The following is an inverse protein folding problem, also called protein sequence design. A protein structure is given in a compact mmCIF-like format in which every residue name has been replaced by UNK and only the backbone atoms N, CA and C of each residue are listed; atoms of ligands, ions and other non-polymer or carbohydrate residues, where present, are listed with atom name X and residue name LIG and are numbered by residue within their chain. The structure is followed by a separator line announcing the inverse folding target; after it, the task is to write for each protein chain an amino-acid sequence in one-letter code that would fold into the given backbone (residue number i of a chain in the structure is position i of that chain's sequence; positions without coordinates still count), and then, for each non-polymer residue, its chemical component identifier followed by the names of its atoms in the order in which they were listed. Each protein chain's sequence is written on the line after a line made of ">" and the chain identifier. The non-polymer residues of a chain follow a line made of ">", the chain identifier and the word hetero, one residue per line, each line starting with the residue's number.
data_IF_909446934793
#
_entry.id   IF_909446934793
#
_cell.length_a   1.000
_cell.length_b   1.000
_cell.length_c   1.000
_cell.angle_alpha   90.00
_cell.angle_beta   90.00
_cell.angle_gamma   90.00
#
_symmetry.space_group_name_H-M   'P 1'
#
loop_
_entity.id
_entity.type
_entity.pdbx_description
1 polymer ?
#
# COMPACT_ATOMS: atom_id res chain seq x y z
N UNK A 1 8.23 -25.51 -0.59
CA UNK A 1 7.23 -24.43 -0.34
C UNK A 1 6.77 -24.81 1.38
N UNK A 2 6.75 -23.28 2.19
CA UNK A 2 6.79 -23.76 3.10
C UNK A 2 5.17 -24.11 3.96
N UNK A 3 4.27 -24.64 4.17
CA UNK A 3 3.01 -25.21 4.76
C UNK A 3 2.61 -24.74 5.46
N UNK A 4 3.34 -23.94 6.74
CA UNK A 4 3.37 -24.01 8.18
C UNK A 4 1.78 -22.89 7.52
N UNK A 5 1.19 -22.67 8.80
CA UNK A 5 -0.09 -21.73 9.02
C UNK A 5 0.73 -20.36 9.61
N UNK A 6 -0.10 -19.11 9.16
CA UNK A 6 0.19 -18.22 9.72
C UNK A 6 -1.41 -17.31 10.15
N UNK A 7 -1.14 -17.16 11.36
CA UNK A 7 -2.21 -16.85 12.37
C UNK A 7 -1.95 -15.39 12.40
N UNK A 8 -2.55 -14.24 11.27
CA UNK A 8 -2.19 -12.80 11.95
C UNK A 8 -3.01 -11.94 11.92
N UNK A 9 -4.70 -12.35 11.63
CA UNK A 9 -5.43 -11.62 11.79
C UNK A 9 -6.52 -12.00 12.64
N UNK A 10 -8.15 -11.43 12.90
CA UNK A 10 -8.46 -11.59 13.64
C UNK A 10 -9.69 -12.35 13.05
N UNK A 11 -10.07 -12.01 11.54
CA UNK A 11 -11.12 -13.23 11.12
C UNK A 11 -10.68 -14.79 11.06
N UNK A 12 -9.49 -14.59 10.81
CA UNK A 12 -9.45 -16.24 11.09
C UNK A 12 -9.10 -16.90 12.32
N UNK A 13 -8.59 -16.19 12.90
CA UNK A 13 -8.35 -16.75 14.64
C UNK A 13 -7.30 -17.71 14.28
N UNK A 14 -7.68 -19.10 14.46
CA UNK A 14 -7.32 -20.21 14.95
C UNK A 14 -7.59 -20.92 13.89
N UNK A 15 -8.59 -20.61 13.28
CA UNK A 15 -9.28 -21.73 11.71
C UNK A 15 -7.91 -22.03 10.56
N UNK A 16 -7.60 -23.04 10.58
CA UNK A 16 -6.58 -23.22 9.12
C UNK A 16 -7.44 -23.88 8.07
N UNK A 17 -8.88 -23.36 7.91
CA UNK A 17 -9.24 -23.83 6.82
C UNK A 17 -9.05 -22.47 5.41
N UNK A 18 -9.45 -22.72 4.05
CA UNK A 18 -9.28 -22.31 2.96
C UNK A 18 -10.05 -20.83 3.08
N UNK A 19 -11.54 -20.89 3.49
CA UNK A 19 -12.21 -19.33 3.82
C UNK A 19 -12.37 -19.39 4.83
N UNK A 20 -11.08 -19.44 6.33
CA UNK A 20 -10.85 -18.50 7.39
C UNK A 20 -11.29 -17.68 7.56
N UNK A 21 -10.70 -16.40 6.31
CA UNK A 21 -10.71 -15.24 5.71
C UNK A 21 -11.49 -14.32 4.88
N UNK A 22 -12.90 -14.92 5.12
CA UNK A 22 -13.69 -14.41 3.76
C UNK A 22 -13.35 -12.75 3.29
N UNK A 23 -13.92 -12.05 4.18
CA UNK A 23 -13.96 -10.67 4.46
C UNK A 23 -12.93 -9.83 3.70
N UNK A 24 -11.61 -10.36 4.40
CA UNK A 24 -10.00 -10.13 4.17
C UNK A 24 -10.07 -10.44 3.12
N UNK A 25 -10.00 -12.09 2.66
CA UNK A 25 -9.79 -12.39 0.81
C UNK A 25 -10.87 -11.56 -0.18
N UNK A 26 -11.92 -10.95 0.03
CA UNK A 26 -13.01 -10.61 -0.89
C UNK A 26 -12.20 -9.38 -1.23
N UNK A 27 -12.10 -8.61 -0.04
CA UNK A 27 -11.51 -7.23 0.25
C UNK A 27 -10.27 -6.87 -0.76
N UNK A 28 -9.66 -7.82 -1.12
CA UNK A 28 -8.73 -7.62 -2.11
C UNK A 28 -9.49 -7.39 -3.49
N UNK A 29 -10.00 -7.59 -3.98
CA UNK A 29 -10.50 -7.01 -5.36
C UNK A 29 -10.27 -5.32 -5.44
N UNK A 30 -10.80 -4.89 -4.28
CA UNK A 30 -10.22 -3.36 -4.15
C UNK A 30 -9.39 -2.98 -4.65
N UNK A 31 -8.30 -3.76 -4.84
CA UNK A 31 -6.86 -3.49 -5.84
C UNK A 31 -7.01 -4.22 -7.15
N UNK A 32 -7.69 -5.17 -7.83
CA UNK A 32 -8.18 -5.69 -9.35
C UNK A 32 -8.60 -4.76 -9.70
N UNK A 33 -9.85 -4.41 -9.02
CA UNK A 33 -10.84 -3.35 -9.58
C UNK A 33 -10.01 -2.03 -9.79
N UNK A 34 -9.23 -1.54 -8.69
CA UNK A 34 -8.40 -0.31 -9.18
C UNK A 34 -7.61 -0.11 -10.40
N UNK A 35 -6.95 -1.13 -10.21
CA UNK A 35 -5.87 -1.78 -11.48
C UNK A 35 -6.65 -1.82 -12.90
N UNK A 36 -7.72 -2.86 -12.89
CA UNK A 36 -8.63 -2.48 -14.26
C UNK A 36 -9.22 -0.91 -14.72
N UNK A 37 -9.68 -0.36 -13.54
CA UNK A 37 -9.63 0.85 -13.77
C UNK A 37 -9.42 1.90 -14.25
N UNK A 38 -7.67 1.69 -13.83
CA UNK A 38 -6.37 2.57 -14.35
C UNK A 38 -5.86 1.64 -15.09
N UNK A 39 -5.92 0.86 -16.12
CA UNK A 39 -6.27 0.48 -17.38
C UNK A 39 -6.43 0.72 -18.46
N UNK A 40 -7.88 0.70 -17.76
CA UNK A 40 -8.96 1.20 -19.11
C UNK A 40 -8.98 2.81 -19.12
N UNK A 41 -8.64 3.60 -17.84
CA UNK A 41 -8.20 5.02 -18.19
C UNK A 41 -7.02 5.36 -18.79
N UNK A 42 -6.20 4.41 -19.04
CA UNK A 42 -5.08 4.69 -19.30
C UNK A 42 -5.06 4.67 -20.98
N UNK A 43 -5.56 3.36 -21.41
CA UNK A 43 -6.26 3.02 -23.03
C UNK A 43 -6.35 4.24 -23.27
N UNK A 44 -7.46 4.65 -22.71
CA UNK A 44 -8.30 5.88 -22.76
C UNK A 44 -7.71 7.36 -23.02
N UNK A 45 -6.41 7.27 -22.40
CA UNK A 45 -5.68 8.37 -22.30
C UNK A 45 -5.09 9.04 -23.87
N UNK A 46 -4.97 10.39 -24.20
CA UNK A 46 -4.50 10.95 -25.53
C UNK A 46 -3.17 10.78 -25.46
N UNK A 47 -2.61 10.76 -24.31
CA UNK A 47 -1.02 10.45 -23.87
C UNK A 47 -0.44 9.23 -23.65
N UNK A 48 -0.31 8.47 -25.47
CA UNK A 48 0.53 7.51 -25.89
C UNK A 48 2.18 7.28 -25.56
N UNK A 49 2.87 8.20 -25.41
CA UNK A 49 4.04 8.42 -25.37
C UNK A 49 5.18 8.05 -24.11
N UNK A 50 4.14 7.92 -23.08
CA UNK A 50 4.73 7.55 -22.06
C UNK A 50 4.55 6.54 -20.85
N UNK A 51 3.31 5.72 -21.57
CA UNK A 51 2.58 4.38 -20.90
C UNK A 51 2.64 3.36 -20.40
N UNK A 52 4.41 3.31 -20.31
CA UNK A 52 5.54 2.10 -20.25
C UNK A 52 5.01 2.04 -18.62
N UNK A 53 5.51 3.12 -18.10
CA UNK A 53 5.90 3.12 -16.50
C UNK A 53 4.08 3.35 -15.72
N UNK A 54 3.36 4.14 -16.31
CA UNK A 54 1.91 3.79 -16.05
C UNK A 54 1.82 2.39 -15.97
N UNK A 55 1.55 1.46 -17.11
CA UNK A 55 1.37 0.31 -17.50
C UNK A 55 2.13 -0.73 -15.70
N UNK A 56 3.45 -0.54 -15.65
CA UNK A 56 3.96 -1.46 -14.88
C UNK A 56 3.48 -0.95 -12.95
N UNK A 57 3.03 0.53 -13.19
CA UNK A 57 2.09 0.62 -12.05
C UNK A 57 1.03 -0.06 -11.95
N UNK A 58 -0.04 -0.02 -13.01
CA UNK A 58 -1.12 -1.11 -12.83
C UNK A 58 -1.08 -2.17 -12.73
N UNK A 59 -0.17 -3.06 -13.28
CA UNK A 59 0.24 -3.90 -13.00
C UNK A 59 0.73 -4.55 -11.75
N UNK A 60 1.35 -3.97 -11.36
CA UNK A 60 1.35 -4.17 -9.70
C UNK A 60 0.35 -3.90 -8.71
N UNK A 61 -0.44 -2.97 -9.16
CA UNK A 61 -1.59 -3.02 -8.36
C UNK A 61 -2.96 -3.94 -8.61
N UNK A 62 -2.78 -4.95 -9.84
CA UNK A 62 -3.58 -5.70 -9.98
C UNK A 62 -2.70 -7.20 -9.11
N UNK A 63 -1.35 -7.29 -9.44
CA UNK A 63 -0.54 -8.33 -8.60
C UNK A 63 -0.96 -8.08 -6.59
N UNK A 64 -0.80 -6.94 -6.37
CA UNK A 64 -1.18 -7.06 -4.78
C UNK A 64 -2.60 -7.60 -4.68
N UNK A 65 -3.23 -7.14 -5.82
CA UNK A 65 -4.44 -7.57 -5.33
C UNK A 65 -4.59 -9.33 -5.16
N UNK A 66 -4.23 -9.65 -6.14
CA UNK A 66 -4.11 -11.61 -6.39
C UNK A 66 -2.92 -11.74 -5.77
N UNK A 67 -1.68 -11.21 -5.22
CA UNK A 67 -1.14 -11.94 -4.11
C UNK A 67 -1.85 -11.96 -2.52
N UNK A 68 -2.36 -10.77 -2.53
CA UNK A 68 -3.23 -10.79 -1.33
C UNK A 68 -4.05 -11.21 -0.95
N UNK A 69 -5.01 -11.77 -1.62
CA UNK A 69 -6.22 -12.64 -2.25
C UNK A 69 -5.75 -14.34 -1.98
N UNK A 70 -4.49 -14.77 -2.40
CA UNK A 70 -3.68 -15.83 -2.27
C UNK A 70 -3.33 -16.00 -0.91
N UNK A 71 -2.65 -14.89 -0.02
CA UNK A 71 -2.30 -14.88 1.06
C UNK A 71 -3.29 -15.42 2.30
N UNK A 72 -4.81 -14.49 1.88
CA UNK A 72 -5.81 -14.72 2.87
C UNK A 72 -6.36 -16.18 3.09
N UNK A 73 -6.51 -16.30 1.76
CA UNK A 73 -6.96 -17.74 1.28
C UNK A 73 -6.12 -18.97 1.78
N UNK A 74 -4.75 -19.19 1.78
CA UNK A 74 -4.09 -20.07 1.94
C UNK A 74 -3.43 -20.07 3.23
N UNK A 75 -2.72 -18.73 3.86
CA UNK A 75 -2.56 -18.14 5.14
C UNK A 75 -1.34 -19.50 5.73
N UNK A 76 -0.42 -19.16 4.63
CA UNK A 76 1.14 -20.21 4.65
C UNK A 76 2.31 -18.83 4.38
N UNK A 77 2.92 -19.64 5.07
CA UNK A 77 4.76 -19.09 4.95
C UNK A 77 4.89 -18.86 3.15
N UNK A 78 4.73 -19.58 3.08
CA UNK A 78 4.87 -19.92 1.13
C UNK A 78 4.27 -18.42 0.22
N UNK A 79 2.94 -18.23 1.00
CA UNK A 79 1.59 -16.90 0.80
C UNK A 79 2.23 -15.85 0.87
N UNK A 80 3.17 -15.81 1.93
CA UNK A 80 3.68 -14.31 2.82
C UNK A 80 4.58 -13.63 1.49
N UNK A 81 5.57 -14.03 0.06
CA UNK A 81 5.89 -13.03 -0.39
C UNK A 81 5.25 -12.59 -1.50
N UNK A 82 4.17 -13.37 -2.06
CA UNK A 82 2.80 -12.74 -2.96
C UNK A 82 2.26 -11.86 -2.57
N UNK A 83 2.31 -11.48 -1.05
CA UNK A 83 1.50 -11.00 -0.81
C UNK A 83 2.45 -9.58 -0.51
N UNK A 84 3.42 -9.77 0.06
CA UNK A 84 4.26 -8.47 0.06
C UNK A 84 5.27 -7.82 -0.69
N UNK A 85 5.71 -8.62 -1.65
CA UNK A 85 6.74 -8.59 -2.55
C UNK A 85 6.35 -7.05 -3.56
N UNK A 86 4.60 -7.66 -4.13
CA UNK A 86 4.20 -6.61 -5.40
C UNK A 86 3.96 -5.13 -4.51
N UNK A 87 3.91 -5.09 -3.28
CA UNK A 87 3.16 -3.93 -2.47
C UNK A 87 4.39 -3.03 -2.28
N UNK A 88 6.04 -3.78 -1.85
CA UNK A 88 7.04 -3.49 -2.04
C UNK A 88 7.43 -2.79 -3.28
N UNK A 89 7.37 -3.25 -4.37
CA UNK A 89 8.10 -2.76 -5.64
C UNK A 89 7.01 -1.93 -5.80
N UNK A 90 5.51 -1.82 -5.57
CA UNK A 90 4.94 -0.44 -5.90
C UNK A 90 5.24 0.79 -4.95
N UNK A 91 5.69 0.78 -3.90
CA UNK A 91 5.91 1.53 -2.64
C UNK A 91 7.69 2.05 -3.88
N UNK A 92 8.35 1.46 -4.54
CA UNK A 92 9.58 1.78 -4.48
C UNK A 92 9.20 2.15 -6.30
N UNK A 93 8.41 1.51 -6.68
CA UNK A 93 8.43 2.07 -7.94
C UNK A 93 7.25 3.81 -7.87
N UNK A 94 6.47 3.69 -7.11
CA UNK A 94 5.62 5.16 -7.32
C UNK A 94 6.41 6.06 -6.83
N UNK A 95 7.16 5.65 -6.07
CA UNK A 95 8.52 6.87 -4.97
C UNK A 95 9.26 7.28 -6.29
N UNK A 96 9.84 6.25 -7.21
CA UNK A 96 10.37 6.88 -8.09
C UNK A 96 10.21 7.37 -8.47
N UNK A 97 8.67 7.40 -9.65
CA UNK A 97 7.90 7.95 -10.54
C UNK A 97 7.68 9.35 -9.79
N UNK A 98 6.99 9.51 -8.81
CA UNK A 98 6.79 10.86 -8.05
C UNK A 98 8.22 11.94 -8.45
N UNK A 99 9.04 11.23 -7.55
CA UNK A 99 10.46 12.15 -7.63
C UNK A 99 10.86 12.19 -9.21
N UNK A 100 11.23 11.39 -9.94
CA UNK A 100 11.40 11.65 -11.46
C UNK A 100 10.71 12.60 -12.26
N UNK A 101 9.21 12.17 -12.21
CA UNK A 101 8.10 12.54 -13.28
C UNK A 101 7.48 13.69 -13.15
N UNK A 102 6.93 13.75 -11.45
CA UNK A 102 6.47 15.01 -10.78
C UNK A 102 7.32 16.00 -10.40
N UNK A 103 8.37 15.85 -9.61
CA UNK A 103 9.16 16.48 -9.00
C UNK A 103 10.81 17.19 -9.59
N UNK A 104 10.46 16.56 -11.06
CA UNK A 104 11.68 16.50 -12.06
C UNK A 104 13.20 16.23 -10.94
N UNK A 105 13.41 15.23 -10.27
CA UNK A 105 14.45 15.33 -9.23
C UNK A 105 15.28 14.55 -10.41
N UNK A 106 16.77 14.61 -10.46
CA UNK A 106 17.78 14.15 -11.42
C UNK A 106 17.55 12.64 -10.71
N UNK A 107 18.28 11.60 -11.58
CA UNK A 107 18.23 10.72 -11.16
C UNK A 107 19.10 10.47 -10.03
N UNK A 108 20.32 10.66 -9.59
CA UNK A 108 21.26 10.48 -8.38
C UNK A 108 20.49 10.75 -6.79
N UNK A 109 19.41 12.22 -7.36
CA UNK A 109 18.48 11.85 -6.17
C UNK A 109 17.56 10.88 -6.13
N UNK A 110 16.81 10.88 -7.13
CA UNK A 110 15.80 9.43 -6.92
C UNK A 110 16.75 8.25 -6.79
N UNK A 111 17.72 7.78 -6.82
CA UNK A 111 18.43 6.83 -6.18
C UNK A 111 18.91 6.70 -5.02
N UNK A 112 19.30 7.87 -4.67
CA UNK A 112 19.41 8.06 -2.88
C UNK A 112 18.27 7.74 -2.36
N UNK A 113 17.15 8.61 -2.83
CA UNK A 113 15.97 8.28 -1.86
C UNK A 113 15.38 6.99 -1.82
N UNK A 114 15.20 6.14 -2.89
CA UNK A 114 15.05 4.90 -2.89
C UNK A 114 15.66 3.73 -1.80
N UNK A 115 16.96 4.01 -2.36
CA UNK A 115 17.97 3.43 -1.46
C UNK A 115 17.59 3.61 0.32
N UNK A 116 17.39 5.20 0.82
CA UNK A 116 17.00 5.40 2.09
C UNK A 116 15.84 4.96 2.48
N UNK A 117 15.20 5.21 1.54
CA UNK A 117 13.16 4.20 1.83
C UNK A 117 13.27 3.16 1.93
N UNK A 118 13.88 2.39 1.36
CA UNK A 118 14.26 1.14 1.60
C UNK A 118 14.89 0.31 3.07
N UNK A 119 15.77 1.42 2.94
CA UNK A 119 16.45 1.25 4.61
C UNK A 119 15.92 1.22 5.63
N UNK A 120 14.91 2.50 5.78
CA UNK A 120 14.04 2.74 6.53
C UNK A 120 12.66 2.29 6.83
N UNK A 121 12.52 1.54 5.31
CA UNK A 121 11.42 0.22 5.43
C UNK A 121 11.40 -0.90 6.55
N UNK A 122 12.99 -1.13 5.70
CA UNK A 122 13.66 -2.51 6.47
C UNK A 122 13.69 -2.09 8.41
N UNK A 123 14.13 -1.07 8.28
CA UNK A 123 14.78 -0.15 9.80
C UNK A 123 13.05 -0.62 10.52
N UNK A 124 11.89 0.67 10.03
CA UNK A 124 10.88 0.20 10.99
C UNK A 124 9.93 -0.91 11.18
N UNK A 125 10.31 -2.07 10.07
CA UNK A 125 9.77 -3.24 10.01
C UNK A 125 10.47 -4.20 10.94
N UNK A 126 11.60 -3.96 11.56
CA UNK A 126 12.76 -4.89 12.43
C UNK A 126 12.03 -3.92 13.91
N UNK A 127 11.52 -3.04 14.01
CA UNK A 127 11.40 -2.79 15.89
C UNK A 127 9.98 -2.77 16.13
N UNK A 128 10.64 -3.58 17.28
CA UNK A 128 9.60 -4.41 18.26
C UNK A 128 9.37 -3.69 19.03
N UNK A 129 8.31 -3.79 19.68
CA UNK A 129 7.67 -2.77 20.90
C UNK A 129 7.38 -3.63 22.15
N UNK A 130 7.83 -3.46 23.30
CA UNK A 130 7.53 -3.76 24.87
C UNK A 130 5.76 -3.20 25.01
N UNK A 131 5.40 -4.37 25.78
CA UNK A 131 3.80 -4.24 26.16
C UNK A 131 3.50 -3.53 27.06
N UNK A 132 4.68 -2.88 27.58
CA UNK A 132 4.35 -1.89 29.01
C UNK A 132 4.17 -0.56 28.81
N UNK A 133 5.06 -0.08 26.89
CA UNK A 133 4.93 0.96 26.35
C UNK A 133 3.91 1.35 25.44
N UNK A 134 3.40 0.32 24.79
CA UNK A 134 2.44 0.71 23.72
C UNK A 134 1.49 -0.40 24.35
N UNK A 135 0.06 -0.21 24.44
CA UNK A 135 -0.59 -1.26 24.60
C UNK A 135 -1.18 -1.95 23.48
N UNK A 136 -1.76 -1.56 22.29
CA UNK A 136 -1.70 -2.04 21.23
C UNK A 136 -0.31 -3.11 20.71
N UNK A 137 0.35 -3.91 21.15
CA UNK A 137 1.48 -4.92 21.04
C UNK A 137 1.06 -6.02 21.93
N UNK A 138 0.66 -6.85 21.03
CA UNK A 138 0.46 -8.17 21.77
C UNK A 138 1.38 -9.17 21.69
N UNK A 139 2.51 -9.09 23.30
CA UNK A 139 2.99 -10.25 23.37
C UNK A 139 4.65 -9.47 23.05
N UNK A 140 5.47 -9.92 23.95
CA UNK A 140 6.75 -9.40 23.74
C UNK A 140 7.50 -10.04 22.48
N UNK A 141 8.22 -9.02 21.73
CA UNK A 141 8.85 -9.40 20.69
C UNK A 141 7.84 -9.48 19.04
N UNK A 142 6.55 -8.88 19.50
CA UNK A 142 6.09 -8.87 18.27
C UNK A 142 6.30 -7.71 17.73
N UNK A 143 5.89 -7.49 16.35
CA UNK A 143 5.87 -6.04 15.64
C UNK A 143 5.29 -5.12 16.02
N UNK A 144 5.47 -3.32 16.22
CA UNK A 144 4.88 -2.83 16.73
C UNK A 144 3.47 -2.38 15.85
N UNK A 145 2.39 -1.86 16.69
CA UNK A 145 0.93 -1.77 16.00
C UNK A 145 1.04 -2.60 15.03
N UNK A 146 0.36 -3.99 15.47
CA UNK A 146 0.49 -4.99 14.83
C UNK A 146 1.11 -5.01 13.03
N UNK A 147 2.23 -4.72 13.11
CA UNK A 147 3.25 -4.43 12.20
C UNK A 147 2.99 -3.16 11.39
N UNK A 148 2.15 -2.15 11.67
CA UNK A 148 1.22 -0.96 11.15
C UNK A 148 2.83 -0.34 10.92
N UNK A 149 3.80 -0.20 11.98
CA UNK A 149 4.80 0.92 11.74
C UNK A 149 5.72 0.42 10.63
N UNK A 150 5.80 -0.74 9.94
CA UNK A 150 6.86 -0.65 8.88
C UNK A 150 6.05 -0.34 7.51
N UNK A 151 4.68 0.30 7.90
CA UNK A 151 4.43 0.85 7.01
C UNK A 151 4.38 3.06 6.97
N UNK A 152 4.91 3.22 8.11
CA UNK A 152 5.15 4.27 8.53
C UNK A 152 6.10 5.69 7.25
N UNK A 153 6.87 4.66 7.17
CA UNK A 153 7.75 5.53 6.01
C UNK A 153 7.40 5.50 4.54
N UNK A 154 6.40 4.78 4.31
CA UNK A 154 5.39 5.25 3.15
C UNK A 154 4.27 6.29 3.16
N UNK A 155 3.76 6.01 4.34
CA UNK A 155 3.34 7.73 4.77
C UNK A 155 3.74 9.06 4.58
N UNK A 156 4.97 8.81 5.57
CA UNK A 156 5.99 10.14 5.32
C UNK A 156 6.31 10.36 4.05
N UNK A 157 6.60 9.56 3.07
CA UNK A 157 7.07 9.51 1.56
C UNK A 157 5.69 10.31 0.77
N UNK A 158 4.61 9.76 1.33
CA UNK A 158 3.29 10.48 0.46
C UNK A 158 3.21 11.98 0.81
N UNK A 159 3.75 12.45 2.42
CA UNK A 159 3.40 13.64 2.70
C UNK A 159 4.79 14.47 2.11
N UNK A 160 5.85 14.02 2.55
CA UNK A 160 7.54 15.09 1.97
C UNK A 160 7.10 15.25 0.31
N UNK A 161 7.21 14.39 -0.25
CA UNK A 161 6.86 14.27 -1.94
C UNK A 161 5.67 15.49 -2.32
N UNK A 162 4.45 15.23 -1.40
CA UNK A 162 2.98 16.13 -1.41
C UNK A 162 3.77 17.59 -1.46
N UNK A 163 4.17 17.72 -0.30
CA UNK A 163 4.31 18.86 0.49
C UNK A 163 5.47 19.45 -0.77
N UNK A 164 6.95 19.15 -1.20
CA UNK A 164 7.51 19.34 -2.60
C UNK A 164 7.14 19.52 -3.68
N UNK A 165 5.83 18.90 -4.20
CA UNK A 165 5.01 18.95 -5.03
C UNK A 165 4.02 20.40 -4.89
N UNK A 166 3.78 20.32 -3.88
CA UNK A 166 2.97 21.53 -3.47
C UNK A 166 3.37 23.17 -3.61
N UNK A 167 5.06 23.32 -2.88
CA UNK A 167 5.25 24.17 -3.07
C UNK A 167 5.78 24.29 -4.61
N UNK A 168 5.75 23.30 -5.64
CA UNK A 168 6.32 23.60 -6.95
C UNK A 168 5.09 23.73 -7.58
N UNK A 169 3.87 24.34 -7.15
CA UNK A 169 2.73 24.08 -7.24
C UNK A 169 1.89 22.86 -8.48
N UNK A 170 2.43 21.65 -8.16
CA UNK A 170 2.57 20.73 -9.75
C UNK A 170 0.88 20.31 -8.70
N UNK A 171 0.11 19.67 -9.75
CA UNK A 171 -1.34 19.47 -9.31
C UNK A 171 -1.15 17.99 -8.79
N UNK A 172 -0.64 17.12 -9.01
CA UNK A 172 0.00 15.88 -8.50
C UNK A 172 -0.17 16.22 -6.92
N UNK A 173 0.25 17.08 -6.33
CA UNK A 173 0.07 17.39 -4.92
C UNK A 173 -1.20 16.95 -4.06
N UNK A 174 -2.20 17.16 -4.51
CA UNK A 174 -3.59 16.57 -4.09
C UNK A 174 -3.93 15.51 -4.45
N UNK A 175 -3.50 14.74 -5.14
CA UNK A 175 -3.56 13.08 -5.45
C UNK A 175 -2.56 12.36 -3.81
N UNK A 176 -1.33 12.86 -3.75
CA UNK A 176 -0.50 12.68 -2.90
C UNK A 176 -1.30 12.85 -1.48
N UNK A 177 -1.61 13.37 -0.96
CA UNK A 177 -2.18 14.27 0.04
C UNK A 177 -3.46 13.51 -0.08
N UNK A 178 -4.65 12.92 -0.84
CA UNK A 178 -5.55 11.99 -0.54
C UNK A 178 -5.42 11.05 -0.48
N UNK A 179 -4.01 10.52 -0.79
CA UNK A 179 -3.64 9.12 -0.38
C UNK A 179 -3.12 9.08 0.57
N UNK A 180 -2.25 10.07 1.04
CA UNK A 180 -1.84 10.24 2.93
C UNK A 180 -2.90 9.77 3.67
N UNK A 181 -4.02 11.04 3.59
CA UNK A 181 -5.29 10.85 3.73
C UNK A 181 -5.74 9.13 3.94
N UNK A 182 -6.42 9.00 3.37
CA UNK A 182 -6.97 7.09 3.10
C UNK A 182 -5.51 6.32 3.83
N UNK A 183 -4.29 6.79 3.51
CA UNK A 183 -3.34 5.91 4.18
C UNK A 183 -3.48 5.64 5.50
N UNK A 184 -3.38 6.81 6.03
CA UNK A 184 -3.88 7.16 7.59
C UNK A 184 -4.89 6.59 8.02
N UNK A 185 -5.96 6.19 7.59
CA UNK A 185 -6.87 5.63 7.86
C UNK A 185 -7.09 3.97 7.58
N UNK A 186 -6.23 3.56 7.16
CA UNK A 186 -6.29 2.05 6.21
C UNK A 186 -5.24 1.64 7.63
N UNK A 187 -3.89 2.79 7.51
CA UNK A 187 -3.76 2.08 9.11
C UNK A 187 -3.74 1.85 10.45
N UNK A 188 -4.94 2.66 10.51
CA UNK A 188 -5.43 3.12 11.85
C UNK A 188 -6.03 1.12 11.97
N UNK A 189 -7.12 0.84 11.01
CA UNK A 189 -7.95 -0.12 10.82
C UNK A 189 -6.90 -1.70 10.80
N UNK A 190 -5.79 -1.16 10.33
CA UNK A 190 -4.80 -2.54 10.58
C UNK A 190 -4.00 -2.61 11.76
N UNK A 191 -3.58 -1.40 12.23
CA UNK A 191 -3.69 -1.29 14.06
C UNK A 191 -4.58 -2.05 14.93
N UNK A 192 -5.51 -1.41 14.64
CA UNK A 192 -7.25 -1.73 16.03
C UNK A 192 -7.61 -2.98 15.41
N UNK A 193 -6.75 -4.01 14.32
CA UNK A 193 -7.47 -5.23 13.93
C UNK A 193 -8.17 -6.43 15.20
N UNK A 194 -6.84 -6.51 16.15
CA UNK A 194 -6.64 -7.44 16.63
C UNK A 194 -7.32 -6.95 18.12
N UNK A 195 -7.20 -5.77 18.46
CA UNK A 195 -7.97 -5.26 19.61
C UNK A 195 -9.38 -5.33 19.38
N UNK A 196 -10.16 -4.96 17.77
CA UNK A 196 -11.29 -4.59 18.27
C UNK A 196 -12.01 -6.04 17.86
N UNK A 197 -11.26 -7.37 18.10
CA UNK A 197 -11.65 -8.58 17.31
C UNK A 197 -12.74 -9.23 18.38
N UNK A 198 -13.15 -8.91 19.64
CA UNK A 198 -13.97 -9.24 20.66
C UNK A 198 -14.82 -8.12 20.35
N UNK A 199 -15.06 -7.33 19.81
CA UNK A 199 -16.71 -6.46 19.82
C UNK A 199 -16.85 -6.40 18.11
N UNK A 200 -16.06 -7.36 17.28
CA UNK A 200 -16.49 -7.33 15.71
C UNK A 200 -17.41 -8.63 15.69
N UNK A 201 -17.60 -9.43 16.30
CA UNK A 201 -18.25 -10.76 16.47
C UNK A 201 -19.27 -10.81 15.46
N UNK A 202 -19.05 -11.64 14.35
CA UNK A 202 -20.53 -11.80 13.44
C UNK A 202 -20.80 -13.19 13.37
N UNK A 203 -21.63 -14.22 13.91
CA UNK A 203 -22.00 -15.40 13.43
C UNK A 203 -21.07 -16.64 14.60
N UNK A 204 -20.45 -15.60 15.47
CA UNK A 204 -19.52 -16.51 16.26
C UNK A 204 -18.17 -16.19 15.87
N UNK A 205 -18.02 -15.77 15.19
CA UNK A 205 -16.82 -15.33 14.36
C UNK A 205 -16.02 -13.62 14.88
N UNK A 206 -14.52 -13.48 15.27
CA UNK A 206 -14.27 -12.13 15.05
C UNK A 206 -14.06 -11.76 13.76
N UNK A 207 -14.70 -10.56 13.63
CA UNK A 207 -14.36 -10.18 11.59
C UNK A 207 -13.36 -9.31 11.75
N UNK A 208 -13.16 -8.43 12.96
CA UNK A 208 -11.73 -7.65 13.02
C UNK A 208 -12.12 -6.58 11.96
N UNK A 209 -11.07 -5.72 11.21
CA UNK A 209 -11.06 -4.41 10.62
C UNK A 209 -10.34 -4.67 9.45
N UNK A 210 -9.40 -5.32 9.38
CA UNK A 210 -8.28 -5.82 8.32
C UNK A 210 -8.94 -5.95 7.16
N UNK A 211 -10.33 -5.99 6.42
CA UNK A 211 -10.59 -5.90 5.02
C UNK A 211 -10.24 -4.10 4.97
N UNK A 212 -10.61 -3.38 5.64
CA UNK A 212 -10.46 -2.18 5.30
C UNK A 212 -9.26 -1.60 5.15
N UNK A 213 -8.40 -2.13 5.71
CA UNK A 213 -7.08 -1.73 5.24
C UNK A 213 -6.92 -2.16 4.09
N UNK A 214 -7.55 -3.32 3.46
CA UNK A 214 -7.81 -3.60 1.71
C UNK A 214 -8.38 -2.61 0.87
N UNK A 215 -9.48 -2.16 1.55
CA UNK A 215 -10.41 -1.53 0.47
C UNK A 215 -9.46 -0.39 0.47
N UNK A 216 -9.61 0.03 1.46
CA UNK A 216 -9.10 1.63 1.70
C UNK A 216 -7.68 1.99 1.12
N UNK A 217 -7.09 0.79 0.65
CA UNK A 217 -4.88 1.17 0.32
C UNK A 217 -5.99 0.49 -1.54
N UNK A 218 -6.75 -0.41 -1.91
CA UNK A 218 -7.28 -0.25 -3.47
C UNK A 218 -7.89 0.92 -3.81
N UNK A 219 -8.55 1.86 -3.00
CA UNK A 219 -8.76 3.45 -3.51
C UNK A 219 -7.73 4.11 -3.13
N UNK A 220 -6.82 4.14 -2.38
CA UNK A 220 -5.32 4.82 -2.38
C UNK A 220 -5.24 4.81 -3.52
N UNK A 221 -4.38 3.36 -3.90
CA UNK A 221 -3.33 2.77 -5.53
C UNK A 221 -4.20 3.78 -6.39
N UNK A 222 -5.62 3.72 -6.25
CA UNK A 222 -6.46 4.04 -7.52
C UNK A 222 -6.53 5.44 -7.74
N UNK A 223 -5.88 6.31 -6.46
CA UNK A 223 -5.85 7.49 -6.75
C UNK A 223 -4.31 8.01 -6.81
N UNK A 224 -3.54 7.21 -6.46
CA UNK A 224 -2.34 7.62 -7.15
C UNK A 224 -2.21 7.29 -8.85
N UNK A 225 -2.45 5.49 -9.32
CA UNK A 225 -2.91 5.98 -10.48
C UNK A 225 -3.44 7.06 -11.37
N UNK A 226 -4.55 7.28 -10.86
CA UNK A 226 -5.00 8.43 -11.43
C UNK A 226 -4.19 9.69 -11.44
N UNK A 227 -3.61 10.07 -10.29
CA UNK A 227 -2.44 11.24 -10.72
C UNK A 227 -1.57 10.66 -11.10
N UNK A 228 -0.75 9.84 -11.59
CA UNK A 228 0.24 9.54 -12.46
C UNK A 228 -0.88 9.40 -14.03
N UNK A 229 -1.33 9.12 -14.27
CA UNK A 229 -2.36 8.90 -15.40
C UNK A 229 -2.28 10.60 -15.99
N UNK A 230 -2.83 11.19 -14.87
CA UNK A 230 -3.10 12.23 -15.31
C UNK A 230 -2.22 13.81 -15.39
N UNK A 231 -1.34 13.34 -15.17
CA UNK A 231 -0.58 14.47 -13.94
C UNK A 231 1.50 14.04 -14.56
N UNK A 232 1.23 12.59 -14.97
CA UNK A 232 3.17 12.01 -15.15
C UNK A 232 3.86 12.34 -16.32
N UNK A 233 3.43 13.76 -17.45
CA UNK A 233 3.91 13.72 -18.32
C UNK A 233 5.33 14.44 -17.85
N UNK A 234 6.59 14.27 -18.72
CA UNK A 234 7.64 15.38 -18.17
C UNK A 234 7.55 16.40 -18.31
N UNK A 235 8.23 16.85 -17.48
CA UNK A 235 8.45 18.66 -17.26
C UNK A 235 8.51 19.36 -18.40
N UNK A 236 9.57 18.42 -19.54
CA UNK A 236 10.30 19.00 -20.62
C UNK A 236 9.21 18.92 -21.55
N UNK A 237 7.92 18.55 -21.67
CA UNK A 237 7.12 18.37 -22.35
C UNK A 237 5.99 19.10 -22.28
N UNK A 238 6.01 20.23 -21.09
CA UNK A 238 5.23 21.51 -21.04
C UNK A 238 5.36 22.20 -21.49
N UNK A 239 4.58 23.10 -22.20
CA UNK A 239 4.84 24.57 -23.22
C UNK A 239 5.29 25.46 -21.54
N UNK A 240 6.21 26.22 -22.22
CA UNK A 240 6.64 26.96 -20.89
C UNK A 240 6.29 28.08 -21.03
N UNK A 241 5.37 28.17 -19.43
CA UNK A 241 4.57 29.36 -19.08
C UNK A 241 5.43 30.81 -19.98
N UNK A 242 4.49 31.48 -20.75
CA UNK A 242 4.87 32.92 -21.61
C UNK A 242 4.36 33.88 -20.33
#
# INVERSE_FOLDING_TARGET
>A
MDWSKVYSYCERGGDPSFWAEPLNAISNGAFTIAGLIGAWQLIRSPRKDHALFEWLLVVLVIAIGIGSFMFHTYATVWAIPFDTIPISLFMLAYLGYALRRFAGAPWIIVIAALVGFYLTVRYAQGIQCSNELLPMTRGAGKRCFNGTLGYTPAFAALVLVGGVLLVQGHRAAGYLFAAAFLFLAAMTFRTIDLEVCTWTIRAGRGVGTHFLWHTLNGLLLYVLLLGAIRHGAPRDALPKAR
#
